data_IF_382400146212
#
_entry.id   IF_382400146212
#
_cell.length_a   1.000
_cell.length_b   1.000
_cell.length_c   1.000
_cell.angle_alpha   90.00
_cell.angle_beta   90.00
_cell.angle_gamma   90.00
#
_symmetry.space_group_name_H-M   'P 1'
#
loop_
_entity.id
_entity.type
_entity.pdbx_description
1 polymer ?
#
# COMPACT_ATOMS: atom_id res chain seq x y z
N UNK A 1 -3.58 -10.14 -21.39
CA UNK A 1 -4.12 -10.08 -20.18
C UNK A 1 -5.59 -9.18 -20.25
N UNK A 2 -5.80 -9.99 -19.47
CA UNK A 2 -7.57 -9.04 -19.15
C UNK A 2 -7.13 -8.85 -17.81
N UNK A 3 -7.40 -7.41 -17.16
CA UNK A 3 -7.58 -7.62 -15.43
C UNK A 3 -9.23 -7.18 -15.34
N UNK A 4 -9.30 -7.61 -13.87
CA UNK A 4 -10.39 -7.12 -13.36
C UNK A 4 -10.04 -6.03 -11.84
N UNK A 5 -10.33 -4.87 -12.42
CA UNK A 5 -9.30 -3.90 -10.93
C UNK A 5 -10.95 -3.58 -9.97
N UNK A 6 -10.69 -3.95 -9.02
CA UNK A 6 -11.95 -3.91 -8.10
C UNK A 6 -11.75 -2.66 -7.24
N UNK A 7 -12.89 -2.03 -6.96
CA UNK A 7 -12.36 0.00 -6.17
C UNK A 7 -11.85 0.63 -7.31
N UNK A 8 -13.22 1.63 -7.54
CA UNK A 8 -13.03 2.91 -8.09
C UNK A 8 -12.96 4.45 -7.34
N UNK A 9 -12.24 3.83 -6.35
CA UNK A 9 -11.77 4.87 -5.29
C UNK A 9 -10.13 5.76 -6.25
N UNK A 10 -10.13 6.40 -5.39
CA UNK A 10 -8.53 7.51 -5.51
C UNK A 10 -8.04 6.84 -6.93
N UNK A 11 -7.04 5.48 -5.50
CA UNK A 11 -6.14 4.63 -5.94
C UNK A 11 -6.28 4.00 -7.45
N UNK A 12 -7.71 3.37 -7.57
CA UNK A 12 -8.19 2.83 -8.61
C UNK A 12 -8.36 3.46 -10.18
N UNK A 13 -8.88 4.81 -9.47
CA UNK A 13 -9.20 5.78 -10.86
C UNK A 13 -7.25 6.27 -11.02
N UNK A 14 -6.85 6.26 -10.39
CA UNK A 14 -5.35 6.24 -11.07
C UNK A 14 -4.74 5.52 -11.52
N UNK A 15 -4.65 4.00 -11.08
CA UNK A 15 -4.22 2.79 -12.01
C UNK A 15 -5.11 3.16 -12.99
N UNK A 16 -6.39 3.40 -13.26
CA UNK A 16 -6.93 3.24 -14.53
C UNK A 16 -6.21 4.24 -15.32
N UNK A 17 -6.26 5.89 -14.73
CA UNK A 17 -5.12 6.45 -15.85
C UNK A 17 -3.67 6.28 -16.17
N UNK A 18 -3.07 5.55 -15.24
CA UNK A 18 -1.51 5.24 -15.82
C UNK A 18 -1.47 3.82 -16.41
N UNK A 19 -2.71 3.17 -16.72
CA UNK A 19 -2.93 1.96 -17.34
C UNK A 19 -2.88 1.92 -18.98
N UNK A 20 -4.06 3.27 -19.22
CA UNK A 20 -4.85 3.70 -20.32
C UNK A 20 -3.11 4.48 -20.96
N UNK A 21 -2.04 4.34 -21.00
CA UNK A 21 -0.95 4.79 -21.57
C UNK A 21 0.32 4.37 -21.70
N UNK A 22 -0.17 2.65 -21.46
CA UNK A 22 0.66 1.30 -21.49
C UNK A 22 0.09 0.47 -22.15
N UNK A 23 0.33 -0.60 -23.16
CA UNK A 23 0.23 -1.80 -23.89
C UNK A 23 -0.14 -2.68 -23.36
N UNK A 24 0.31 -3.08 -22.39
CA UNK A 24 0.64 -4.32 -21.94
C UNK A 24 -0.68 -5.36 -21.66
N UNK A 25 -2.03 -4.53 -21.80
CA UNK A 25 -2.93 -5.29 -21.67
C UNK A 25 -4.25 -5.47 -22.41
N UNK A 26 -5.05 -6.34 -22.97
CA UNK A 26 -6.14 -6.69 -23.75
C UNK A 26 -7.16 -5.40 -23.33
N UNK A 27 -7.82 -5.68 -22.14
CA UNK A 27 -8.71 -5.45 -21.45
C UNK A 27 -8.67 -4.96 -19.75
N UNK A 28 -9.36 -3.67 -18.95
CA UNK A 28 -9.40 -3.89 -17.99
C UNK A 28 -11.04 -3.52 -17.66
N UNK A 29 -11.56 -4.37 -16.22
CA UNK A 29 -13.06 -4.01 -15.99
C UNK A 29 -12.61 -3.40 -14.74
N UNK A 30 -13.18 -2.37 -14.65
CA UNK A 30 -13.22 -1.69 -13.52
C UNK A 30 -14.70 -1.57 -12.66
N UNK A 31 -14.14 -1.92 -11.53
CA UNK A 31 -15.27 -2.39 -10.65
C UNK A 31 -15.84 -1.67 -9.66
N UNK A 32 -17.06 -1.49 -9.21
CA UNK A 32 -16.82 -0.66 -7.87
C UNK A 32 -18.58 -0.80 -7.09
N UNK A 33 -18.70 -0.90 -6.14
CA UNK A 33 -20.01 -1.51 -5.77
C UNK A 33 -21.30 -0.03 -6.09
N UNK A 34 -20.32 1.28 -6.23
CA UNK A 34 -21.13 2.09 -6.81
C UNK A 34 -20.89 1.94 -7.94
N UNK A 35 -21.92 1.69 -9.18
CA UNK A 35 -21.27 2.05 -10.53
C UNK A 35 -21.21 3.18 -11.40
N UNK A 36 -21.65 3.96 -10.70
CA UNK A 36 -21.66 5.50 -11.37
C UNK A 36 -19.46 6.04 -11.06
N UNK A 37 -19.32 5.45 -9.83
CA UNK A 37 -17.63 5.47 -9.88
C UNK A 37 -16.98 4.98 -10.96
N UNK A 38 -17.41 3.61 -11.10
CA UNK A 38 -16.68 3.02 -11.99
C UNK A 38 -16.78 3.77 -13.34
N UNK A 39 -18.02 3.84 -13.66
CA UNK A 39 -18.59 4.99 -15.14
C UNK A 39 -17.76 5.88 -15.23
N UNK A 40 -17.41 6.74 -13.94
CA UNK A 40 -17.14 7.73 -14.27
C UNK A 40 -15.10 8.04 -14.48
N UNK A 41 -15.09 7.26 -13.68
CA UNK A 41 -13.20 6.43 -13.74
C UNK A 41 -12.66 6.08 -15.33
N UNK A 42 -14.17 5.37 -15.49
CA UNK A 42 -13.52 4.89 -17.31
C UNK A 42 -13.90 6.32 -18.39
N UNK A 43 -14.98 7.00 -18.02
CA UNK A 43 -15.38 8.22 -19.15
C UNK A 43 -14.07 9.30 -18.94
N UNK A 44 -13.68 9.10 -17.60
CA UNK A 44 -12.45 10.39 -17.61
C UNK A 44 -11.24 10.13 -18.44
N UNK A 45 -10.98 8.76 -19.11
CA UNK A 45 -10.09 8.48 -20.31
C UNK A 45 -10.40 8.88 -21.40
N UNK A 46 -11.33 9.44 -21.40
CA UNK A 46 -11.79 9.45 -22.43
C UNK A 46 -11.40 8.77 -24.19
N UNK A 47 -10.84 9.54 -25.25
CA UNK A 47 -10.43 8.22 -26.25
C UNK A 47 -9.29 7.07 -25.88
N UNK A 48 -8.69 6.90 -24.69
CA UNK A 48 -7.85 5.87 -23.88
C UNK A 48 -8.57 5.06 -23.40
N UNK A 49 -9.70 5.57 -23.29
CA UNK A 49 -10.67 4.51 -22.29
C UNK A 49 -11.52 3.22 -23.30
N UNK A 50 -11.21 3.08 -24.09
CA UNK A 50 -11.72 1.85 -25.58
C UNK A 50 -11.51 0.23 -24.63
N UNK A 51 -10.39 0.66 -24.13
CA UNK A 51 -9.99 -1.15 -23.45
C UNK A 51 -10.86 -0.96 -22.06
N UNK A 52 -11.02 -0.33 -21.28
CA UNK A 52 -11.99 -0.14 -20.26
C UNK A 52 -13.26 -0.38 -20.38
N UNK A 53 -14.23 -0.91 -19.34
CA UNK A 53 -15.24 -1.25 -19.39
C UNK A 53 -15.82 -1.54 -17.67
N UNK A 54 -16.82 -0.75 -17.25
CA UNK A 54 -17.25 -0.36 -16.40
C UNK A 54 -18.23 -1.42 -15.58
N UNK A 55 -18.29 -1.64 -14.20
CA UNK A 55 -18.86 -2.70 -13.96
C UNK A 55 -19.42 -2.34 -12.64
N UNK A 56 -20.67 -3.10 -11.83
CA UNK A 56 -20.46 -3.16 -10.36
C UNK A 56 -20.35 -4.46 -9.39
N UNK A 57 -20.32 -4.26 -8.82
CA UNK A 57 -19.58 -5.68 -7.66
C UNK A 57 -19.52 -5.22 -6.70
N UNK A 58 -19.95 -5.88 -5.16
CA UNK A 58 -19.47 -6.09 -4.19
C UNK A 58 -18.67 -6.88 -3.87
N UNK A 59 -17.52 -6.21 -3.44
CA UNK A 59 -16.24 -6.78 -3.02
C UNK A 59 -16.55 -7.83 -1.65
N UNK A 60 -17.23 -7.89 -1.25
CA UNK A 60 -17.60 -8.63 -0.32
C UNK A 60 -18.14 -10.11 -0.30
N UNK A 61 -18.60 -10.08 -1.89
CA UNK A 61 -19.80 -10.95 -2.31
C UNK A 61 -18.22 -12.09 -3.39
N UNK A 62 -18.21 -12.84 -2.81
CA UNK A 62 -16.94 -13.62 -3.28
C UNK A 62 -17.76 -14.24 -4.44
N UNK A 63 -18.89 -14.73 -4.46
CA UNK A 63 -19.06 -15.20 -5.72
C UNK A 63 -19.48 -14.45 -7.10
N UNK A 64 -19.83 -13.29 -6.35
CA UNK A 64 -20.80 -12.57 -7.43
C UNK A 64 -19.04 -11.58 -8.30
N UNK A 65 -18.08 -11.78 -7.94
CA UNK A 65 -16.42 -11.66 -7.87
C UNK A 65 -16.33 -12.25 -8.91
N UNK A 66 -16.07 -13.21 -8.57
CA UNK A 66 -15.86 -14.68 -8.99
C UNK A 66 -16.62 -15.28 -10.89
N UNK A 67 -18.18 -14.55 -10.38
CA UNK A 67 -18.67 -14.78 -11.45
C UNK A 67 -18.35 -13.59 -12.77
N UNK A 68 -17.74 -12.45 -12.15
CA UNK A 68 -17.36 -11.05 -13.04
C UNK A 68 -16.32 -11.70 -13.50
N UNK A 69 -15.20 -12.02 -12.53
CA UNK A 69 -14.31 -12.66 -13.95
C UNK A 69 -14.57 -13.31 -14.82
N UNK A 70 -15.19 -14.53 -14.57
CA UNK A 70 -15.43 -15.51 -15.57
C UNK A 70 -16.60 -14.81 -16.63
N UNK A 71 -16.79 -13.77 -16.26
CA UNK A 71 -17.69 -13.38 -17.44
C UNK A 71 -16.96 -12.55 -18.37
N UNK A 72 -16.40 -11.81 -18.03
CA UNK A 72 -15.02 -11.32 -18.35
C UNK A 72 -13.50 -11.74 -19.22
N UNK A 73 -13.07 -12.80 -18.39
CA UNK A 73 -12.29 -13.90 -19.08
C UNK A 73 -10.74 -13.37 -18.50
N UNK A 74 -11.54 -12.88 -16.98
CA UNK A 74 -9.97 -11.79 -16.20
C UNK A 74 -9.03 -12.93 -16.06
N UNK A 75 -7.89 -12.76 -16.51
CA UNK A 75 -6.32 -13.45 -16.19
C UNK A 75 -6.25 -13.12 -14.66
N UNK A 76 -6.34 -12.15 -13.74
CA UNK A 76 -5.95 -10.92 -13.13
C UNK A 76 -7.06 -10.40 -12.42
N UNK A 77 -7.14 -10.27 -11.01
CA UNK A 77 -8.00 -9.61 -9.85
C UNK A 77 -6.81 -8.51 -9.32
N UNK A 78 -7.09 -7.01 -9.65
CA UNK A 78 -6.26 -6.41 -8.88
C UNK A 78 -7.58 -5.60 -8.06
N UNK A 79 -6.32 -6.02 -6.45
CA UNK A 79 -7.58 -5.37 -5.95
C UNK A 79 -6.99 -3.79 -5.13
N UNK A 80 -8.25 -2.63 -5.49
CA UNK A 80 -7.92 -1.42 -5.16
C UNK A 80 -8.88 -0.69 -4.04
N UNK A 81 -9.36 -1.04 -2.96
CA UNK A 81 -10.22 -1.49 -2.00
C UNK A 81 -9.66 -1.42 -0.58
N UNK A 82 -10.48 -1.11 0.49
CA UNK A 82 -10.42 -1.17 1.67
C UNK A 82 -9.55 -2.69 1.65
N UNK A 83 -8.54 -2.60 3.19
CA UNK A 83 -8.04 -3.75 3.61
C UNK A 83 -9.03 -5.14 3.99
N UNK A 84 -9.75 -4.38 4.91
CA UNK A 84 -11.59 -5.52 5.03
C UNK A 84 -11.55 -6.45 3.76
N UNK A 85 -11.62 -5.44 2.52
CA UNK A 85 -12.04 -6.90 1.34
C UNK A 85 -11.20 -7.86 0.79
N UNK A 86 -9.77 -7.79 1.59
CA UNK A 86 -8.86 -8.40 0.98
C UNK A 86 -8.98 -10.07 0.87
N UNK A 87 -9.31 -10.79 1.88
CA UNK A 87 -9.71 -11.68 2.02
C UNK A 87 -10.56 -12.64 0.93
N UNK A 88 -11.77 -11.75 1.09
CA UNK A 88 -13.37 -11.92 0.00
C UNK A 88 -12.70 -12.15 -1.63
N UNK A 89 -11.82 -10.81 -1.68
CA UNK A 89 -11.37 -10.49 -3.40
C UNK A 89 -10.23 -11.58 -3.60
N UNK A 90 -9.24 -12.32 -2.58
CA UNK A 90 -7.80 -13.05 -2.31
C UNK A 90 -8.93 -14.62 -2.97
N UNK A 91 -9.81 -14.98 -2.16
CA UNK A 91 -10.66 -16.44 -2.73
C UNK A 91 -11.35 -16.07 -3.62
N UNK A 92 -12.07 -15.32 -4.42
CA UNK A 92 -12.73 -15.02 -5.52
C UNK A 92 -11.43 -15.51 -6.61
N UNK A 93 -10.11 -14.85 -6.64
CA UNK A 93 -9.35 -15.32 -7.28
C UNK A 93 -8.85 -15.93 -7.56
N UNK A 94 -8.51 -16.94 -6.21
CA UNK A 94 -8.38 -18.51 -5.81
C UNK A 94 -9.66 -19.44 -6.78
N UNK A 95 -10.82 -19.10 -6.25
CA UNK A 95 -11.69 -19.69 -6.92
C UNK A 95 -12.08 -19.96 -8.29
N UNK A 96 -11.42 -19.06 -9.27
CA UNK A 96 -11.83 -17.83 -10.56
C UNK A 96 -10.50 -18.83 -11.31
N UNK A 97 -9.65 -18.97 -10.67
CA UNK A 97 -8.39 -19.35 -11.42
C UNK A 97 -7.45 -18.38 -11.94
N UNK A 98 -7.84 -16.65 -11.04
CA UNK A 98 -6.93 -15.72 -11.79
C UNK A 98 -6.08 -15.30 -10.86
N UNK A 99 -4.99 -15.10 -11.67
CA UNK A 99 -3.89 -13.71 -10.59
C UNK A 99 -4.06 -12.77 -9.25
N UNK A 100 -3.86 -12.58 -8.17
CA UNK A 100 -4.64 -11.68 -7.59
C UNK A 100 -3.31 -11.03 -7.10
N UNK A 101 -3.45 -9.63 -7.24
CA UNK A 101 -2.57 -8.60 -6.90
C UNK A 101 -3.41 -7.85 -5.53
N UNK A 102 -2.63 -7.00 -4.63
CA UNK A 102 -3.62 -5.85 -3.87
C UNK A 102 -2.17 -4.84 -3.50
N UNK A 103 -2.42 -4.20 -2.71
CA UNK A 103 -1.29 -2.79 -1.99
C UNK A 103 -1.19 -2.94 -0.46
N UNK A 104 -2.40 -3.57 -0.28
CA UNK A 104 -2.39 -3.64 1.25
C UNK A 104 -2.49 -5.07 1.66
N UNK A 105 -2.36 -5.99 2.31
CA UNK A 105 -2.87 -7.61 3.26
C UNK A 105 -3.88 -7.30 4.11
N UNK A 106 -3.83 -8.60 4.31
CA UNK A 106 -5.17 -9.03 5.38
C UNK A 106 -5.18 -8.56 7.08
N UNK A 107 -5.78 -8.00 7.48
CA UNK A 107 -5.69 -7.09 8.65
C UNK A 107 -4.84 -8.02 10.05
N UNK A 108 -4.10 -7.52 10.85
CA UNK A 108 -3.35 -7.97 12.02
C UNK A 108 -4.82 -7.82 12.95
N UNK A 109 -4.28 -8.50 13.97
CA UNK A 109 -5.54 -8.22 15.24
C UNK A 109 -4.35 -8.01 16.65
N UNK A 110 -3.85 -7.34 17.18
CA UNK A 110 -3.14 -7.53 18.35
C UNK A 110 -3.20 -8.84 19.35
N UNK A 111 -2.27 -9.08 19.81
CA UNK A 111 -2.00 -10.10 21.28
C UNK A 111 -3.08 -9.42 22.53
N UNK A 112 -3.96 -10.63 22.80
CA UNK A 112 -4.99 -9.89 23.50
C UNK A 112 -4.50 -9.57 25.16
N UNK A 113 -3.33 -10.25 25.43
CA UNK A 113 -2.56 -9.89 26.72
C UNK A 113 -1.35 -9.21 26.80
N UNK A 114 -0.60 -9.46 25.60
CA UNK A 114 0.67 -8.34 25.87
C UNK A 114 0.73 -7.54 24.23
N UNK A 115 -0.13 -6.95 23.62
CA UNK A 115 -0.21 -6.43 22.90
C UNK A 115 1.06 -5.73 22.24
N UNK A 116 2.06 -4.94 23.24
CA UNK A 116 3.21 -4.37 22.96
C UNK A 116 4.67 -5.34 23.29
N UNK A 117 4.64 -6.55 23.16
CA UNK A 117 5.36 -7.60 23.14
C UNK A 117 5.37 -8.51 22.54
N UNK A 118 4.62 -8.82 22.04
CA UNK A 118 4.22 -10.22 21.08
C UNK A 118 3.29 -10.12 20.27
N UNK A 119 3.13 -10.30 19.19
CA UNK A 119 2.58 -10.59 17.93
C UNK A 119 1.03 -11.29 18.24
N UNK A 120 -0.14 -10.96 18.43
CA UNK A 120 -1.34 -11.41 17.70
C UNK A 120 -0.98 -11.96 16.48
N UNK A 121 -2.75 -12.25 15.81
CA UNK A 121 -2.65 -12.09 14.29
C UNK A 121 -1.43 -10.56 13.55
N UNK A 122 -0.68 -11.73 12.55
CA UNK A 122 0.28 -10.26 11.94
C UNK A 122 -0.34 -10.11 10.60
N UNK A 123 -0.35 -8.80 9.67
CA UNK A 123 -0.94 -8.17 8.48
C UNK A 123 -0.42 -9.55 7.53
N UNK A 124 -1.25 -9.88 6.76
CA UNK A 124 -0.94 -10.89 5.76
C UNK A 124 -0.95 -12.51 6.05
N UNK A 125 -1.18 -12.77 7.48
CA UNK A 125 -0.88 -13.59 8.01
C UNK A 125 -2.41 -14.85 7.55
N UNK A 126 -3.32 -14.32 6.99
CA UNK A 126 -4.54 -15.01 6.37
C UNK A 126 -4.16 -15.42 5.04
N UNK A 127 -3.24 -14.71 4.38
CA UNK A 127 -3.31 -14.58 3.12
C UNK A 127 -2.08 -15.84 2.80
N UNK A 128 -1.01 -15.62 3.82
CA UNK A 128 0.12 -16.95 3.84
C UNK A 128 -0.03 -17.93 4.25
N UNK A 129 -1.10 -18.31 5.29
CA UNK A 129 -1.45 -19.44 6.04
C UNK A 129 -1.85 -20.38 4.31
N UNK A 130 -2.50 -19.58 3.24
CA UNK A 130 -2.92 -20.46 1.98
C UNK A 130 -2.00 -20.68 1.03
N UNK A 131 -0.74 -19.93 1.67
CA UNK A 131 0.19 -20.43 0.73
C UNK A 131 0.73 -21.25 -0.28
N UNK A 132 0.71 -22.59 0.23
CA UNK A 132 0.42 -23.86 -0.09
C UNK A 132 -0.43 -24.45 -0.80
N UNK A 133 -1.20 -23.81 -1.06
CA UNK A 133 -2.67 -24.31 -1.72
C UNK A 133 -2.55 -23.69 -2.68
N UNK A 134 -2.00 -21.99 -2.95
CA UNK A 134 -1.55 -21.22 -4.59
C UNK A 134 -0.48 -21.90 -5.32
N UNK A 135 0.53 -22.19 -4.28
CA UNK A 135 1.69 -23.11 -5.03
C UNK A 135 1.14 -24.09 -5.59
N UNK A 136 0.52 -25.21 -4.98
CA UNK A 136 0.19 -26.53 -5.11
C UNK A 136 -0.94 -26.34 -6.74
N UNK A 137 -1.47 -25.51 -6.69
CA UNK A 137 -2.22 -24.89 -7.66
C UNK A 137 -1.93 -24.55 -9.12
N UNK A 138 -0.62 -23.95 -8.81
CA UNK A 138 0.62 -23.33 -9.73
C UNK A 138 -0.02 -21.65 -10.33
N UNK A 139 -0.85 -21.08 -8.95
CA UNK A 139 -0.77 -19.48 -9.12
C UNK A 139 -0.53 -18.38 -8.20
N UNK A 140 -0.99 -17.64 -8.54
CA UNK A 140 0.41 -16.55 -8.20
C UNK A 140 -0.49 -15.08 -7.00
N UNK A 141 -0.66 -15.29 -6.05
CA UNK A 141 -1.07 -13.84 -5.31
C UNK A 141 0.41 -13.13 -4.90
N UNK A 142 0.00 -11.87 -5.74
CA UNK A 142 1.49 -10.75 -5.51
C UNK A 142 0.79 -9.88 -4.44
N UNK A 143 0.78 -10.07 -3.40
CA UNK A 143 0.24 -9.42 -1.80
C UNK A 143 1.62 -8.59 -1.85
N UNK A 144 1.26 -6.82 -1.17
CA UNK A 144 1.47 -5.80 -0.69
C UNK A 144 2.51 -5.04 -2.22
N UNK A 145 1.74 -4.70 -3.48
CA UNK A 145 2.47 -4.19 -4.26
C UNK A 145 2.21 -2.59 -4.66
N UNK A 146 2.13 -1.78 -3.72
CA UNK A 146 1.68 -0.50 -3.65
C UNK A 146 2.87 0.02 -3.56
N UNK A 147 3.12 1.47 -3.06
CA UNK A 147 4.27 2.34 -2.77
C UNK A 147 4.96 1.67 -1.41
N UNK A 148 4.15 1.57 -0.39
CA UNK A 148 4.70 1.18 0.80
C UNK A 148 3.55 0.55 1.55
N UNK A 149 2.98 -1.12 1.40
CA UNK A 149 4.10 -1.67 0.88
C UNK A 149 4.19 -2.15 -0.47
N UNK A 150 5.54 -2.15 -1.28
CA UNK A 150 5.73 -2.70 -2.80
C UNK A 150 7.22 -1.55 -3.00
N UNK A 151 6.97 -0.61 -3.69
CA UNK A 151 7.76 -0.10 -4.12
C UNK A 151 9.64 -0.09 -3.06
N UNK A 152 9.40 0.22 -1.41
CA UNK A 152 10.28 -0.24 -0.42
C UNK A 152 10.75 -1.70 -0.48
N UNK A 153 9.52 -2.37 -0.82
CA UNK A 153 9.96 -3.97 -0.67
C UNK A 153 10.95 -4.19 -2.06
N UNK A 154 11.04 -3.27 -3.64
CA UNK A 154 11.29 -4.01 -4.57
C UNK A 154 13.18 -3.12 -4.02
N UNK A 155 13.07 -2.29 -3.25
CA UNK A 155 14.08 -1.10 -3.04
C UNK A 155 15.03 -2.63 -2.07
N UNK A 156 14.09 -3.11 -1.07
CA UNK A 156 14.88 -3.71 -0.23
C UNK A 156 15.80 -4.74 -1.09
N UNK A 157 14.61 -5.56 -2.04
CA UNK A 157 15.35 -6.33 -2.47
C UNK A 157 16.45 -6.24 -3.95
N UNK A 158 16.82 -4.58 -4.17
CA UNK A 158 17.77 -4.44 -5.48
C UNK A 158 18.99 -3.90 -4.08
N UNK A 159 19.04 -3.51 -3.44
CA UNK A 159 19.73 -3.52 -2.09
C UNK A 159 20.39 -4.98 -1.74
N UNK A 160 19.78 -6.01 -1.42
CA UNK A 160 20.30 -7.21 -1.14
C UNK A 160 21.16 -8.05 -2.60
N UNK A 161 20.75 -7.90 -3.77
CA UNK A 161 20.56 -8.09 -4.90
C UNK A 161 22.42 -7.27 -5.14
N UNK A 162 22.65 -6.46 -5.17
CA UNK A 162 23.35 -5.60 -5.66
C UNK A 162 24.05 -4.54 -4.85
N UNK A 163 23.99 -3.88 -3.82
CA UNK A 163 24.22 -2.88 -3.12
C UNK A 163 25.15 -3.50 -2.27
N UNK A 164 24.69 -4.34 -1.04
CA UNK A 164 25.50 -5.16 -0.04
C UNK A 164 25.61 -6.22 -0.11
N UNK A 165 27.13 -6.92 0.84
CA UNK A 165 27.21 -8.29 0.60
C UNK A 165 26.36 -9.20 2.01
N UNK A 166 26.13 -7.86 3.03
CA UNK A 166 25.11 -8.64 4.38
C UNK A 166 24.51 -7.15 4.75
N UNK A 167 23.45 -7.53 5.25
CA UNK A 167 22.57 -6.14 6.13
C UNK A 167 22.42 -6.11 7.18
N UNK A 168 22.42 -5.47 7.64
CA UNK A 168 22.36 -5.63 9.48
C UNK A 168 20.69 -4.71 9.38
N UNK A 169 20.47 -3.73 9.08
CA UNK A 169 19.39 -3.57 9.28
C UNK A 169 18.76 -2.56 7.98
N UNK A 170 17.47 -2.86 7.78
CA UNK A 170 16.45 -2.61 6.74
C UNK A 170 15.62 -1.73 7.44
N UNK A 171 15.44 -0.45 7.27
CA UNK A 171 14.44 0.56 7.49
C UNK A 171 13.94 1.67 6.72
N UNK A 172 12.21 1.22 6.62
CA UNK A 172 11.56 1.66 5.50
C UNK A 172 11.27 3.21 6.33
N UNK A 173 11.91 4.31 5.67
CA UNK A 173 11.39 6.02 6.37
C UNK A 173 10.32 6.67 4.74
N UNK A 174 9.04 7.01 5.21
CA UNK A 174 8.02 7.49 4.69
C UNK A 174 8.34 8.96 5.19
N UNK A 175 8.39 9.94 4.27
CA UNK A 175 7.89 11.07 5.00
C UNK A 175 7.32 12.29 3.50
N UNK A 176 7.14 13.17 4.28
CA UNK A 176 6.84 14.36 3.18
C UNK A 176 6.15 15.75 3.62
N UNK A 177 6.41 17.25 3.00
CA UNK A 177 6.65 18.31 3.51
C UNK A 177 4.99 18.61 2.75
N UNK A 178 3.85 17.72 2.69
CA UNK A 178 2.62 18.48 1.81
C UNK A 178 1.76 19.49 2.77
N UNK A 179 1.14 20.28 2.05
CA UNK A 179 0.27 21.37 2.71
C UNK A 179 -0.72 20.75 2.12
N UNK A 180 -1.72 21.34 2.64
CA UNK A 180 -3.53 21.65 2.07
C UNK A 180 -4.01 22.72 2.34
N UNK A 181 -3.76 23.48 1.35
CA UNK A 181 -4.68 25.10 1.61
C UNK A 181 -5.93 25.46 2.58
N UNK A 182 -6.05 25.90 3.14
CA UNK A 182 -7.05 25.94 4.14
C UNK A 182 -7.87 24.77 4.79
N UNK A 183 -6.98 23.86 5.36
CA UNK A 183 -7.23 22.72 6.19
C UNK A 183 -6.07 22.57 7.18
N UNK A 184 -6.46 23.12 8.61
CA UNK A 184 -5.65 22.85 9.84
C UNK A 184 -5.10 21.30 9.67
N UNK A 185 -5.85 20.22 9.52
CA UNK A 185 -5.88 18.96 9.46
C UNK A 185 -6.34 18.76 8.22
N UNK A 186 -5.50 18.00 7.33
CA UNK A 186 -6.07 17.09 6.72
C UNK A 186 -5.27 15.72 6.13
N UNK A 187 -5.48 14.64 5.61
CA UNK A 187 -4.68 13.56 5.60
C UNK A 187 -4.52 13.17 4.51
N UNK A 188 -3.67 12.93 4.04
CA UNK A 188 -2.70 12.88 2.55
C UNK A 188 -3.59 11.47 1.96
N UNK A 189 -3.52 10.26 2.76
CA UNK A 189 -4.60 9.16 2.51
C UNK A 189 -5.71 8.63 3.21
N UNK A 190 -6.41 8.15 3.05
CA UNK A 190 -7.37 7.20 3.93
C UNK A 190 -7.49 7.52 5.33
N UNK A 191 -7.47 8.14 5.88
CA UNK A 191 -7.64 8.45 7.58
C UNK A 191 -8.18 6.80 8.20
N UNK A 192 -8.83 6.36 7.76
CA UNK A 192 -9.13 5.09 8.11
C UNK A 192 -8.18 4.21 8.32
N UNK A 193 -7.53 3.91 7.10
CA UNK A 193 -6.14 3.25 7.01
C UNK A 193 -4.88 3.92 7.99
N UNK A 194 -4.87 5.17 7.81
CA UNK A 194 -4.00 5.89 8.54
C UNK A 194 -4.02 5.82 10.13
N UNK A 195 -5.35 5.43 10.77
CA UNK A 195 -5.50 5.74 11.99
C UNK A 195 -5.38 3.84 12.39
N UNK A 196 -5.74 2.87 11.62
CA UNK A 196 -4.73 1.72 11.46
C UNK A 196 -3.62 1.00 12.04
N UNK A 197 -3.19 1.45 10.80
CA UNK A 197 -1.94 1.33 11.02
C UNK A 197 -0.96 2.14 11.89
N UNK A 198 -1.04 3.05 12.44
CA UNK A 198 -0.69 4.40 13.31
C UNK A 198 -0.71 4.17 14.36
N UNK A 199 -2.32 3.70 14.96
CA UNK A 199 -2.58 3.02 16.61
C UNK A 199 -2.44 1.46 16.71
N UNK A 200 -2.56 0.89 15.73
CA UNK A 200 -2.19 -0.97 16.22
C UNK A 200 -0.68 -1.16 16.63
N UNK A 201 -0.27 -1.52 17.45
CA UNK A 201 0.85 -2.24 17.48
C UNK A 201 1.93 -2.12 16.36
N UNK A 202 2.76 -0.78 16.47
CA UNK A 202 4.08 -1.57 15.66
C UNK A 202 4.67 -2.92 15.64
N UNK A 203 5.29 -3.85 14.31
CA UNK A 203 5.50 -4.73 14.54
C UNK A 203 7.46 -4.48 13.91
N UNK A 204 8.10 -5.02 14.69
CA UNK A 204 9.85 -4.79 14.68
C UNK A 204 10.37 -6.59 14.42
N UNK A 205 10.83 -6.42 13.54
CA UNK A 205 11.83 -7.88 13.00
C UNK A 205 13.33 -7.86 13.43
N UNK A 206 13.97 -9.06 14.52
CA UNK A 206 15.23 -8.86 14.51
C UNK A 206 15.71 -10.58 14.80
N UNK A 207 16.35 -10.83 13.83
CA UNK A 207 16.75 -12.30 12.68
C UNK A 207 17.00 -13.34 14.80
N UNK A 208 17.40 -12.63 15.22
CA UNK A 208 17.20 -13.85 16.62
C UNK A 208 16.15 -13.95 17.77
N UNK A 209 14.98 -13.06 17.52
CA UNK A 209 13.97 -12.67 18.01
C UNK A 209 12.87 -12.87 17.47
N UNK A 210 12.85 -12.87 16.20
CA UNK A 210 12.05 -13.08 15.15
C UNK A 210 10.81 -11.70 15.24
N UNK A 211 9.46 -11.78 15.01
CA UNK A 211 8.76 -10.71 15.12
C UNK A 211 8.43 -10.55 16.41
N UNK A 212 7.91 -9.29 16.96
CA UNK A 212 7.72 -8.63 18.01
C UNK A 212 7.12 -7.50 17.79
N UNK A 213 6.36 -6.73 18.58
CA UNK A 213 5.60 -5.98 18.44
C UNK A 213 6.48 -4.56 19.35
N UNK A 214 5.57 -3.23 19.55
CA UNK A 214 5.96 -2.37 20.38
C UNK A 214 4.78 -1.27 20.80
N UNK A 215 5.08 -0.78 21.68
CA UNK A 215 4.23 0.63 21.56
C UNK A 215 4.41 1.28 20.22
N UNK A 216 2.78 2.04 19.88
CA UNK A 216 2.56 2.83 18.77
C UNK A 216 3.38 4.15 18.87
N UNK A 217 4.13 4.99 17.92
CA UNK A 217 4.90 5.76 17.96
C UNK A 217 6.40 5.94 18.65
N UNK A 218 6.85 4.44 19.00
CA UNK A 218 8.17 3.93 19.60
C UNK A 218 9.06 4.57 18.36
N UNK A 219 10.53 4.70 19.58
CA UNK A 219 11.49 4.49 18.41
C UNK A 219 11.44 6.10 17.55
N UNK A 220 11.48 7.25 18.02
CA UNK A 220 11.36 8.32 16.89
C UNK A 220 12.37 8.94 17.15
N UNK A 221 12.86 9.27 15.65
CA UNK A 221 14.10 10.05 14.94
C UNK A 221 13.97 11.16 14.26
N UNK A 222 14.88 11.69 13.82
CA UNK A 222 14.74 12.57 12.56
C UNK A 222 15.32 12.42 11.73
N UNK A 223 14.97 11.95 10.22
CA UNK A 223 15.16 11.70 9.23
C UNK A 223 15.26 12.47 7.77
N UNK A 224 16.46 12.53 7.50
CA UNK A 224 16.77 14.24 6.97
C UNK A 224 16.07 13.57 5.46
N UNK A 225 15.27 13.67 4.38
CA UNK A 225 14.30 13.27 3.52
C UNK A 225 14.99 14.11 2.29
N UNK A 226 15.46 13.72 1.50
CA UNK A 226 16.03 13.98 -0.49
C UNK A 226 14.86 15.08 -0.72
N UNK A 227 15.38 15.95 -1.88
CA UNK A 227 14.74 16.74 -2.84
C UNK A 227 14.45 18.28 -2.06
N UNK A 228 14.19 18.30 -1.45
CA UNK A 228 14.10 19.67 -0.70
C UNK A 228 12.92 19.30 0.84
N UNK A 229 12.42 18.14 1.12
CA UNK A 229 11.57 17.80 1.72
C UNK A 229 12.26 18.14 3.18
N UNK A 230 13.40 17.57 3.72
CA UNK A 230 14.09 17.99 4.70
C UNK A 230 14.16 17.18 5.84
N UNK A 231 14.54 18.12 6.96
CA UNK A 231 14.00 16.99 8.46
C UNK A 231 12.64 17.00 8.93
N UNK A 232 12.28 15.31 9.11
CA UNK A 232 11.03 14.88 9.43
C UNK A 232 11.26 14.02 10.66
N UNK A 233 10.48 14.45 11.87
CA UNK A 233 10.40 13.34 12.77
C UNK A 233 9.51 11.99 12.43
N UNK A 234 9.96 10.66 12.34
CA UNK A 234 9.82 9.67 12.28
C UNK A 234 9.71 8.61 13.19
N UNK A 235 8.19 8.00 13.12
CA UNK A 235 8.33 7.01 14.52
C UNK A 235 7.16 5.62 14.26
N UNK A 236 7.83 4.77 15.01
CA UNK A 236 7.53 3.60 14.31
C UNK A 236 5.88 3.22 14.28
N UNK A 237 5.29 2.59 13.44
CA UNK A 237 4.15 2.17 12.99
C UNK A 237 3.80 0.84 12.34
N UNK A 238 2.65 0.20 12.50
CA UNK A 238 2.17 -1.03 12.04
C UNK A 238 2.51 -0.65 10.81
N UNK A 239 3.06 -1.74 10.01
CA UNK A 239 3.46 -1.65 8.55
C UNK A 239 3.62 -3.40 7.94
N UNK A 240 3.10 -3.36 6.47
CA UNK A 240 3.46 -4.69 5.80
C UNK A 240 4.98 -5.13 5.42
N UNK A 241 5.76 -4.27 5.04
CA UNK A 241 7.40 -4.48 4.72
C UNK A 241 8.02 -5.34 6.04
N UNK A 242 7.78 -5.05 7.20
CA UNK A 242 8.44 -5.73 8.17
C UNK A 242 8.09 -7.22 8.39
N UNK A 243 7.01 -7.42 7.76
CA UNK A 243 6.26 -8.59 7.52
C UNK A 243 7.01 -9.10 6.38
N UNK A 244 7.00 -8.78 5.44
CA UNK A 244 6.99 -9.19 4.01
C UNK A 244 8.88 -9.21 3.69
N UNK A 245 9.46 -8.35 4.16
CA UNK A 245 11.05 -8.18 3.63
C UNK A 245 11.63 -9.66 4.30
N UNK A 246 11.74 -9.92 5.59
CA UNK A 246 12.33 -11.08 6.58
C UNK A 246 12.06 -12.23 5.62
N UNK A 247 11.03 -12.52 4.91
CA UNK A 247 10.65 -13.44 4.02
C UNK A 247 11.73 -14.11 3.04
N UNK A 248 12.30 -13.05 2.39
CA UNK A 248 12.63 -13.05 1.32
C UNK A 248 14.31 -12.21 0.91
N UNK A 249 14.45 -11.79 2.20
CA UNK A 249 15.73 -10.34 2.10
C UNK A 249 16.33 -10.71 3.52
N UNK A 250 17.33 -11.79 3.31
CA UNK A 250 18.40 -11.77 4.73
C UNK A 250 18.48 -10.23 5.60
N UNK A 251 18.48 -9.75 6.73
CA UNK A 251 18.65 -8.58 7.50
C UNK A 251 18.51 -8.97 8.89
N UNK A 252 19.19 -8.54 9.61
CA UNK A 252 19.30 -8.91 10.80
C UNK A 252 18.36 -8.06 12.08
N UNK A 253 18.11 -6.97 11.39
CA UNK A 253 16.81 -6.18 11.60
C UNK A 253 15.62 -5.30 10.32
N UNK A 254 14.53 -5.21 10.75
CA UNK A 254 13.51 -4.62 9.93
C UNK A 254 12.89 -3.76 10.68
N UNK A 255 13.03 -2.63 10.48
CA UNK A 255 11.67 -1.46 10.67
C UNK A 255 10.91 -0.72 9.92
N UNK A 256 9.59 -0.34 10.05
CA UNK A 256 9.61 0.39 9.38
C UNK A 256 8.75 1.85 10.09
N UNK A 257 9.06 3.34 9.61
CA UNK A 257 9.05 4.44 9.76
C UNK A 257 8.05 5.56 9.82
N UNK A 258 6.80 5.92 9.85
CA UNK A 258 6.02 6.87 9.12
C UNK A 258 6.40 8.30 10.01
N UNK A 259 7.06 9.45 8.94
CA UNK A 259 7.32 10.74 8.87
C UNK A 259 6.10 11.71 9.16
N UNK A 260 5.35 11.61 9.70
CA UNK A 260 3.52 11.88 10.02
C UNK A 260 4.03 13.76 10.91
N UNK A 261 5.46 13.41 11.61
CA UNK A 261 5.22 14.88 12.19
C UNK A 261 4.45 14.86 13.51
N UNK A 262 5.30 15.54 14.35
CA UNK A 262 4.46 15.42 15.60
C UNK A 262 3.04 16.10 15.86
N UNK A 263 2.77 17.16 15.38
CA UNK A 263 1.22 17.92 15.11
C UNK A 263 0.32 16.16 14.71
N UNK A 264 0.62 15.89 13.84
CA UNK A 264 -0.62 14.64 13.44
C UNK A 264 -0.48 13.76 14.18
N UNK A 265 0.67 13.30 14.74
CA UNK A 265 0.99 11.76 15.87
C UNK A 265 0.04 12.53 17.15
N UNK A 266 0.14 13.70 17.84
CA UNK A 266 -0.91 14.14 19.07
C UNK A 266 -2.14 14.06 18.78
N UNK A 267 -2.78 14.45 17.49
CA UNK A 267 -3.98 14.19 17.33
C UNK A 267 -4.57 12.98 16.96
N UNK A 268 -3.61 12.05 16.47
CA UNK A 268 -4.22 10.54 16.52
C UNK A 268 -4.08 10.26 18.46
N UNK A 269 -2.92 10.10 18.38
CA UNK A 269 -3.27 10.12 20.19
C UNK A 269 -4.05 10.35 20.90
N UNK A 270 -4.68 11.62 20.65
CA UNK A 270 -5.58 12.33 20.90
C UNK A 270 -7.22 11.74 20.60
N UNK A 271 -7.39 11.16 19.31
CA UNK A 271 -8.42 10.50 19.06
C UNK A 271 -8.79 9.09 19.77
N UNK A 272 -7.47 8.21 19.61
CA UNK A 272 -7.24 7.25 20.76
C UNK A 272 -7.60 7.05 22.40
N UNK A 273 -6.99 8.41 23.19
CA UNK A 273 -7.53 8.64 24.39
C UNK A 273 -9.07 9.08 24.54
N UNK A 274 -10.36 9.26 23.45
CA UNK A 274 -11.27 9.64 23.23
C UNK A 274 -12.04 8.08 22.94
N UNK A 275 -11.38 7.36 22.44
CA UNK A 275 -11.95 6.06 21.97
C UNK A 275 -12.28 6.34 20.68
N UNK A 276 -11.96 7.55 19.67
CA UNK A 276 -12.62 7.41 18.58
C UNK A 276 -11.84 6.53 17.21
N UNK A 277 -10.79 5.70 17.45
CA UNK A 277 -10.16 5.04 16.48
C UNK A 277 -10.80 3.74 16.89
N UNK A 278 -12.40 3.57 17.61
CA UNK A 278 -12.51 2.30 17.76
C UNK A 278 -13.22 2.02 16.97
N UNK A 279 -13.61 0.32 16.21
CA UNK A 279 -14.03 -0.15 15.02
C UNK A 279 -15.51 -0.46 15.51
N UNK A 280 -15.71 -0.91 17.04
CA UNK A 280 -16.71 -1.60 17.29
C UNK A 280 -17.73 -0.75 17.61
N UNK A 281 -18.84 -0.89 17.17
CA UNK A 281 -19.75 0.07 17.58
C UNK A 281 -20.28 0.58 18.73
N UNK A 282 -20.94 1.48 18.57
CA UNK A 282 -21.49 2.10 19.91
C UNK A 282 -22.94 2.37 19.80
N UNK A 283 -23.65 2.47 20.86
CA UNK A 283 -25.34 3.04 20.69
C UNK A 283 -25.28 4.97 20.94
N UNK A 284 -25.72 5.94 20.57
CA UNK A 284 -26.01 7.28 20.59
C UNK A 284 -27.00 7.76 20.33
N UNK A 285 -27.34 8.69 21.10
CA UNK A 285 -29.05 9.03 20.47
C UNK A 285 -28.97 9.67 18.83
N UNK A 286 -29.95 9.08 18.33
CA UNK A 286 -30.52 9.48 16.68
C UNK A 286 -32.16 10.45 17.29
N UNK A 287 -32.38 10.80 16.09
CA UNK A 287 -33.56 11.74 15.91
C UNK A 287 -34.87 10.64 15.68
N UNK A 288 -34.51 9.48 15.33
CA UNK A 288 -35.70 8.50 15.39
C UNK A 288 -35.48 7.88 16.61
N UNK A 289 -34.41 7.40 17.93
CA UNK A 289 -34.05 6.73 18.56
C UNK A 289 -32.77 6.04 18.82
N UNK A 290 -32.21 5.57 19.14
CA UNK A 290 -30.52 5.10 19.26
C UNK A 290 -30.00 4.55 17.79
N UNK A 291 -28.66 5.01 17.59
CA UNK A 291 -28.37 4.52 16.31
C UNK A 291 -27.09 3.76 16.78
N UNK A 292 -26.66 2.82 16.24
CA UNK A 292 -25.26 2.01 16.33
C UNK A 292 -24.33 2.81 15.03
N UNK A 293 -23.32 3.36 15.64
CA UNK A 293 -21.78 3.97 14.99
C UNK A 293 -20.56 3.70 14.88
N UNK A 294 -19.94 3.00 14.39
CA UNK A 294 -18.57 2.75 14.62
C UNK A 294 -17.66 4.45 14.65
N UNK A 295 -17.27 4.43 16.02
CA UNK A 295 -16.36 5.85 16.06
C UNK A 295 -15.42 5.82 14.82
N UNK A 296 -14.69 5.09 14.41
CA UNK A 296 -13.54 5.21 13.12
C UNK A 296 -14.18 5.91 12.29
N UNK A 297 -15.51 5.32 11.85
CA UNK A 297 -16.19 5.85 10.66
C UNK A 297 -16.49 6.98 10.67
N UNK A 298 -17.32 7.68 11.73
CA UNK A 298 -17.88 9.37 11.80
C UNK A 298 -16.44 9.76 11.71
N UNK A 299 -15.22 9.26 12.48
CA UNK A 299 -14.38 10.33 12.13
C UNK A 299 -13.52 10.85 10.87
N UNK A 300 -13.71 9.17 10.11
CA UNK A 300 -13.17 9.07 8.63
C UNK A 300 -14.32 9.96 7.85
N UNK A 301 -16.09 9.90 8.10
CA UNK A 301 -16.57 10.61 7.53
C UNK A 301 -16.62 12.12 7.67
N UNK A 302 -16.42 12.34 8.63
CA UNK A 302 -15.66 13.85 9.19
C UNK A 302 -15.40 14.44 8.14
N UNK A 303 -13.56 13.88 7.67
CA UNK A 303 -12.64 14.80 7.04
C UNK A 303 -13.18 14.70 5.67
N UNK A 304 -12.21 15.38 5.32
CA UNK A 304 -12.71 15.45 3.31
C UNK A 304 -11.45 14.57 2.59
N UNK A 305 -12.29 13.84 1.47
CA UNK A 305 -11.91 12.46 0.86
C UNK A 305 -10.28 13.50 0.08
N UNK A 306 -9.07 12.52 0.90
CA UNK A 306 -7.92 13.08 0.58
C UNK A 306 -8.02 12.94 -0.92
N UNK A 307 -8.76 12.25 -1.96
CA UNK A 307 -8.90 11.81 -3.51
C UNK A 307 -9.38 13.53 -3.97
N UNK A 308 -10.03 14.18 -3.52
CA UNK A 308 -10.60 15.56 -3.75
C UNK A 308 -9.55 16.34 -3.19
N UNK A 309 -8.13 16.23 -2.98
CA UNK A 309 -7.59 17.39 -2.02
C UNK A 309 -6.10 17.95 -2.97
N UNK A 310 -5.80 17.10 -4.30
CA UNK A 310 -5.01 17.94 -5.15
C UNK A 310 -5.06 18.29 -5.67
N UNK A 311 -5.53 19.54 -5.78
CA UNK A 311 -5.64 21.18 -6.31
C UNK A 311 -5.41 21.97 -5.34
N UNK A 312 -5.49 21.59 -4.38
CA UNK A 312 -5.65 22.45 -2.94
C UNK A 312 -4.05 21.70 -2.15
N UNK A 313 -3.34 20.71 -2.37
CA UNK A 313 -2.18 20.42 -2.08
C UNK A 313 -0.77 20.30 -2.60
N UNK A 314 0.11 21.05 -1.71
CA UNK A 314 1.10 21.23 -2.22
C UNK A 314 2.71 21.28 -1.73
N UNK A 315 3.46 20.70 -2.15
CA UNK A 315 5.01 19.88 -1.79
C UNK A 315 4.72 18.73 -2.35
N UNK A 316 5.47 17.79 -1.71
CA UNK A 316 6.11 16.54 -2.07
C UNK A 316 5.71 15.57 -1.33
N UNK A 317 6.06 13.87 -1.38
CA UNK A 317 5.94 12.96 -0.66
C UNK A 317 7.28 12.29 -1.22
N UNK A 318 7.86 11.31 0.14
CA UNK A 318 8.95 10.45 -0.35
C UNK A 318 8.65 9.07 0.38
N UNK A 319 8.89 8.41 -0.42
CA UNK A 319 8.72 6.99 0.27
C UNK A 319 10.26 6.28 -0.06
N UNK A 320 10.58 5.23 0.88
CA UNK A 320 12.00 4.98 0.60
C UNK A 320 12.32 3.98 1.54
N UNK A 321 13.49 3.20 0.80
CA UNK A 321 14.38 2.11 1.91
C UNK A 321 15.73 2.23 2.79
N UNK A 322 15.70 2.77 3.47
CA UNK A 322 17.18 2.86 3.99
C UNK A 322 17.68 1.46 4.61
N UNK A 323 18.94 1.99 4.14
CA UNK A 323 20.02 -0.16 4.44
C UNK A 323 21.01 0.62 4.85
N UNK A 324 21.46 -0.07 5.96
CA UNK A 324 23.03 -0.35 6.26
C UNK A 324 23.46 -1.85 6.93
N UNK A 325 24.67 -1.96 6.21
CA UNK A 325 24.99 -3.23 6.29
C UNK A 325 26.93 -2.95 5.83
N UNK A 326 27.27 -4.04 5.09
CA UNK A 326 28.73 -4.40 4.24
C UNK A 326 28.37 -4.31 2.89
N UNK A 327 29.80 -3.56 2.30
CA UNK A 327 29.99 -4.47 0.80
C UNK A 327 31.53 -3.76 0.74
N UNK A 328 31.56 -5.22 0.28
CA UNK A 328 33.52 -5.77 -0.07
C UNK A 328 34.13 -5.47 1.45
N UNK A 329 33.95 -6.15 2.19
CA UNK A 329 34.06 -5.68 3.80
C UNK A 329 34.43 -4.51 4.03
N UNK A 330 33.95 -3.18 3.84
CA UNK A 330 33.54 -2.19 4.12
C UNK A 330 32.09 -1.97 4.76
N UNK A 331 32.07 -0.95 5.76
CA UNK A 331 30.68 -0.59 6.46
C UNK A 331 30.09 0.54 4.84
N UNK A 332 28.72 0.26 5.06
CA UNK A 332 27.82 0.69 3.97
C UNK A 332 26.78 1.31 4.21
N UNK A 333 26.31 2.54 4.25
CA UNK A 333 24.67 2.87 4.47
C UNK A 333 24.01 3.79 3.15
N UNK A 334 22.96 3.53 2.86
CA UNK A 334 22.03 4.09 1.63
C UNK A 334 21.11 4.57 1.89
N UNK A 335 20.01 5.21 1.35
CA UNK A 335 18.87 5.19 1.24
C UNK A 335 18.34 5.44 -0.30
N UNK A 336 17.46 3.99 -0.59
CA UNK A 336 16.97 4.74 -2.15
C UNK A 336 15.67 4.86 -2.08
N UNK A 337 15.18 5.78 -2.61
CA UNK A 337 13.83 6.47 -2.41
C UNK A 337 13.14 7.16 -3.63
N UNK A 338 11.76 7.48 -3.50
CA UNK A 338 11.06 7.52 -4.66
C UNK A 338 10.49 9.24 -4.12
N UNK A 339 10.51 10.06 -5.13
CA UNK A 339 9.92 11.64 -5.05
C UNK A 339 8.60 11.99 -5.65
N UNK A 340 7.58 12.17 -5.01
CA UNK A 340 6.74 12.88 -6.22
C UNK A 340 6.51 13.79 -5.74
N UNK A 341 6.19 15.31 -6.13
CA UNK A 341 6.02 16.54 -6.34
C UNK A 341 4.34 16.64 -6.91
N UNK A 342 3.12 16.80 -5.77
CA UNK A 342 2.24 17.06 -6.50
C UNK A 342 1.20 17.69 -7.13
N UNK A 343 2.28 18.67 -7.84
CA UNK A 343 1.51 19.96 -8.48
C UNK A 343 2.43 19.23 -9.65
N UNK A 344 3.36 18.45 -9.78
CA UNK A 344 3.56 17.17 -11.59
C UNK A 344 2.50 16.56 -11.13
N UNK A 345 2.18 15.78 -10.19
CA UNK A 345 1.06 14.39 -10.55
C UNK A 345 -0.58 14.63 -11.38
N UNK A 346 -0.79 16.14 -10.36
CA UNK A 346 -2.40 16.55 -10.84
C UNK A 346 -1.89 17.19 -11.79
N UNK A 347 -0.77 17.49 -12.80
CA UNK A 347 -0.64 18.05 -13.98
C UNK A 347 -0.88 17.24 -15.12
N UNK A 348 0.05 16.07 -14.69
CA UNK A 348 0.15 14.83 -15.53
C UNK A 348 -1.38 13.90 -15.79
N UNK A 349 -1.15 13.71 -14.74
CA UNK A 349 -2.50 12.47 -13.78
C UNK A 349 -3.45 12.74 -13.69
N UNK A 350 -4.01 14.13 -12.96
CA UNK A 350 -4.97 14.69 -12.45
C UNK A 350 -5.67 13.78 -11.18
N UNK A 351 -4.27 13.67 -10.15
CA UNK A 351 -4.18 12.88 -8.97
C UNK A 351 -3.32 13.33 -8.24
N UNK A 352 -3.81 13.48 -6.61
CA UNK A 352 -2.62 13.61 -6.12
C UNK A 352 -1.12 12.70 -5.67
N UNK A 353 -0.80 13.64 -5.18
CA UNK A 353 0.68 12.23 -5.34
C UNK A 353 1.12 10.90 -4.23
N UNK A 354 0.32 11.04 -3.54
CA UNK A 354 0.20 9.84 -2.74
C UNK A 354 -0.54 8.46 -3.29
N UNK A 355 -1.52 9.51 -3.72
CA UNK A 355 -2.50 7.88 -4.68
C UNK A 355 -1.93 7.86 -5.95
N UNK A 356 -1.27 8.97 -6.58
CA UNK A 356 -0.36 8.44 -7.56
C UNK A 356 0.99 7.32 -7.84
N UNK A 357 1.54 7.94 -6.20
CA UNK A 357 2.90 7.03 -5.96
C UNK A 357 2.63 5.26 -5.58
N UNK A 358 1.34 4.92 -4.96
CA UNK A 358 0.96 4.14 -4.54
C UNK A 358 0.48 3.53 -5.73
N UNK A 359 -0.22 3.85 -6.66
CA UNK A 359 -1.19 3.15 -8.25
C UNK A 359 -0.33 3.03 -9.55
N UNK A 360 0.98 3.52 -9.08
CA UNK A 360 2.00 3.12 -10.55
C UNK A 360 2.55 2.02 -10.53
N UNK A 361 2.67 1.48 -8.94
CA UNK A 361 3.76 0.42 -9.08
C UNK A 361 3.09 -0.99 -9.15
N UNK A 362 1.55 -1.18 -8.73
CA UNK A 362 0.85 -2.47 -9.39
C UNK A 362 0.73 -2.08 -11.12
N UNK A 363 0.43 -0.91 -11.23
CA UNK A 363 0.58 -1.49 -13.06
C UNK A 363 1.92 -1.20 -13.44
N UNK A 364 3.33 -1.12 -12.45
CA UNK A 364 4.49 -1.53 -13.57
C UNK A 364 4.29 -2.99 -13.32
N UNK A 365 3.77 -3.49 -11.91
CA UNK A 365 3.99 -5.15 -11.76
C UNK A 365 3.28 -5.82 -12.25
N UNK A 366 1.75 -5.23 -12.92
CA UNK A 366 0.84 -5.91 -14.00
C UNK A 366 2.01 -6.02 -15.49
N UNK A 367 2.60 -5.23 -15.84
CA UNK A 367 2.80 -5.32 -17.20
C UNK A 367 4.54 -6.29 -17.32
N UNK A 368 5.30 -6.02 -15.73
CA UNK A 368 6.30 -7.21 -16.17
C UNK A 368 5.18 -8.75 -15.48
N UNK A 369 4.02 -8.78 -15.03
CA UNK A 369 3.72 -10.07 -15.46
C UNK A 369 2.97 -10.12 -16.56
N UNK A 370 2.44 -9.45 -17.12
CA UNK A 370 2.02 -9.33 -18.67
C UNK A 370 3.16 -10.12 -19.82
N UNK A 371 4.32 -9.27 -19.40
CA UNK A 371 5.16 -9.57 -20.43
C UNK A 371 6.54 -10.61 -20.29
N UNK A 372 6.00 -11.13 -19.00
CA UNK A 372 7.07 -12.17 -18.40
C UNK A 372 8.17 -12.17 -17.70
N UNK A 373 8.33 -10.59 -17.08
CA UNK A 373 9.62 -10.29 -16.77
C UNK A 373 9.28 -10.60 -15.48
N UNK A 374 8.14 -10.46 -14.94
CA UNK A 374 7.82 -11.09 -12.94
C UNK A 374 7.29 -12.58 -13.71
N UNK A 375 7.32 -13.89 -12.89
CA UNK A 375 6.89 -14.76 -13.02
C UNK A 375 6.71 -15.61 -11.52
N UNK A 376 5.74 -16.20 -10.89
CA UNK A 376 5.90 -17.21 -9.68
C UNK A 376 4.45 -17.55 -9.30
N UNK A 377 5.09 -18.36 -8.15
CA UNK A 377 3.69 -19.28 -7.74
C UNK A 377 3.43 -19.22 -6.25
N UNK A 378 2.46 -19.63 -5.59
CA UNK A 378 2.49 -19.05 -4.00
C UNK A 378 1.40 -17.79 -3.83
N UNK A 379 1.85 -17.18 -2.55
CA UNK A 379 1.49 -15.81 -2.11
C UNK A 379 3.04 -15.63 -2.07
N UNK A 380 3.48 -14.20 -2.56
CA UNK A 380 4.93 -13.53 -2.71
C UNK A 380 4.19 -12.44 -2.74
N UNK A 381 5.79 -11.51 -1.96
CA UNK A 381 5.77 -9.98 -1.75
C UNK A 381 7.27 -10.01 -3.29
N UNK A 382 6.72 -8.66 -3.14
CA UNK A 382 7.51 -8.04 -4.26
C UNK A 382 8.85 -8.37 -3.96
N UNK A 383 9.45 -8.93 -3.19
CA UNK A 383 10.57 -9.19 -2.86
C UNK A 383 11.37 -10.48 -3.67
N UNK A 384 10.50 -11.07 -3.45
CA UNK A 384 10.31 -12.50 -4.21
C UNK A 384 10.57 -12.45 -5.62
N UNK A 385 10.72 -10.86 -6.14
CA UNK A 385 11.61 -11.09 -7.78
C UNK A 385 12.76 -10.39 -7.92
N UNK A 386 13.24 -10.20 -9.30
CA UNK A 386 14.04 -9.18 -9.35
C UNK A 386 13.82 -8.20 -9.46
N UNK A 387 14.57 -6.96 -8.78
CA UNK A 387 13.94 -5.49 -8.63
C UNK A 387 14.07 -4.65 -10.07
N UNK A 388 15.67 -5.13 -10.44
CA UNK A 388 16.08 -4.38 -11.52
C UNK A 388 15.01 -4.19 -12.95
N UNK A 389 14.49 -5.31 -13.45
CA UNK A 389 13.05 -5.34 -14.12
C UNK A 389 12.01 -4.22 -13.99
N UNK A 390 11.72 -4.16 -12.40
CA UNK A 390 10.78 -3.05 -12.45
C UNK A 390 11.11 -2.05 -11.90
N UNK A 391 12.18 -1.57 -11.69
CA UNK A 391 13.35 -0.27 -11.27
C UNK A 391 13.18 0.42 -12.58
N UNK A 392 13.91 -0.10 -13.49
CA UNK A 392 13.72 0.46 -15.14
C UNK A 392 12.60 0.67 -15.95
N UNK A 393 11.56 -0.16 -15.32
CA UNK A 393 10.53 0.06 -15.85
C UNK A 393 9.37 0.91 -15.44
N UNK A 394 10.02 1.07 -13.92
CA UNK A 394 9.47 2.44 -12.76
C UNK A 394 9.43 3.71 -13.81
N UNK A 395 11.32 3.89 -13.83
CA UNK A 395 11.93 4.72 -14.75
C UNK A 395 10.91 5.40 -15.77
N UNK A 396 11.30 3.93 -16.96
CA UNK A 396 10.29 4.08 -18.27
C UNK A 396 8.65 5.16 -18.34
N UNK A 397 8.47 4.82 -17.24
CA UNK A 397 6.71 4.96 -17.25
C UNK A 397 7.03 6.59 -16.45
N UNK A 398 8.16 7.40 -16.11
CA UNK A 398 8.77 8.74 -16.15
C UNK A 398 8.78 8.85 -14.48
N UNK A 399 9.05 7.82 -14.08
CA UNK A 399 9.39 7.82 -12.55
C UNK A 399 10.15 8.00 -11.94
N UNK A 400 11.44 8.62 -12.05
CA UNK A 400 12.62 8.10 -11.39
C UNK A 400 12.70 7.73 -10.05
N UNK A 401 13.44 6.58 -9.57
CA UNK A 401 14.12 6.75 -8.55
C UNK A 401 15.37 7.17 -8.26
N UNK A 402 15.90 7.42 -6.63
CA UNK A 402 17.05 8.08 -6.08
C UNK A 402 17.64 6.82 -5.65
N UNK A 403 19.25 7.10 -5.14
CA UNK A 403 20.21 6.64 -4.05
C UNK A 403 21.01 7.52 -3.45
N UNK A 404 21.01 8.06 -2.32
CA UNK A 404 21.72 8.58 -1.74
C UNK A 404 22.48 7.87 -0.88
N UNK A 405 23.87 8.07 -0.65
CA UNK A 405 24.56 7.54 0.41
C UNK A 405 24.69 8.49 2.06
N UNK A 406 24.85 7.68 2.81
CA UNK A 406 24.48 8.12 4.42
C UNK A 406 26.21 8.22 4.80
#
# INVERSE_FOLDING_TARGET
MRVLLVGAGGVGTAVTRIAARRPFFERMVVADYDLARAEAAVAALGERGARFVAARVDAGDESAVSALLARHDCDVLLNATDPRFVMPLFRAAFGAGATYVDMAMSLSRPHPERPYEECGVKLGDEQFALAGQWAEAGRLALVGMGVEPGLSDVFARHAADELFDTIEEIGVRDGANLTVEGADFAPSFSIWTTIEECLNPPVVYESERGWFTTEPFSEPEVFDFPEGIGPVECVNVEHEEVLLMPRWVGAERVTFKYGLGREFTDTLRTLHQLGLDRTAPVTVPGPDGPVEVSPRDVVAAGLPDPATLGDRMRGKTCAGTWVRGTKDGAPREVYLYHVVDNEWSMAEYGCQAVVWQTAVNPVVALELLATGGWAGRGVLGPEAFPARPFLDLLTAYGSPWGLREQ
#
